data_IF_695901370857
#
_entry.id   IF_695901370857
#
_cell.length_a   1.000
_cell.length_b   1.000
_cell.length_c   1.000
_cell.angle_alpha   90.00
_cell.angle_beta   90.00
_cell.angle_gamma   90.00
#
_symmetry.space_group_name_H-M   'P 1'
#
loop_
_entity.id
_entity.type
_entity.pdbx_description
1 polymer ?
#
# COMPACT_ATOMS: atom_id res chain seq x y z
N UNK A 1 -17.51 -7.70 21.79
CA UNK A 1 -16.08 -7.24 21.32
C UNK A 1 -16.35 -8.66 20.46
N UNK A 2 -16.41 -8.92 18.77
CA UNK A 2 -15.95 -9.39 17.61
C UNK A 2 -14.32 -10.09 17.88
N UNK A 3 -13.88 -11.22 17.60
CA UNK A 3 -12.93 -11.80 18.45
C UNK A 3 -12.26 -10.98 17.02
N UNK A 4 -10.86 -10.57 17.02
CA UNK A 4 -10.15 -10.46 15.66
C UNK A 4 -9.76 -11.35 15.55
N UNK A 5 -10.12 -11.52 14.31
CA UNK A 5 -9.94 -13.20 13.05
C UNK A 5 -8.48 -13.06 12.98
N UNK A 6 -8.06 -14.21 12.81
CA UNK A 6 -6.44 -14.31 12.67
C UNK A 6 -5.64 -14.14 11.64
N UNK A 7 -5.10 -13.26 11.59
CA UNK A 7 -4.51 -12.66 10.23
C UNK A 7 -3.79 -13.47 9.31
N UNK A 8 -4.23 -14.01 7.70
CA UNK A 8 -3.65 -15.10 7.14
C UNK A 8 -2.43 -14.63 6.47
N UNK A 9 -1.63 -15.55 7.19
CA UNK A 9 -0.04 -15.30 6.60
C UNK A 9 0.41 -15.82 5.40
N UNK A 10 -0.41 -16.21 4.54
CA UNK A 10 -0.40 -16.73 3.13
C UNK A 10 -0.61 -15.35 2.47
N UNK A 11 -1.40 -14.69 2.87
CA UNK A 11 -2.03 -13.11 1.97
C UNK A 11 -0.91 -11.74 2.66
N UNK A 12 -0.43 -12.27 3.44
CA UNK A 12 0.51 -11.15 3.88
C UNK A 12 1.94 -10.91 3.28
N UNK A 13 2.15 -12.15 3.56
CA UNK A 13 3.29 -12.56 2.59
C UNK A 13 3.52 -12.64 0.98
N UNK A 14 2.47 -12.50 0.28
CA UNK A 14 2.20 -13.12 -0.46
C UNK A 14 2.12 -11.04 -1.38
N UNK A 15 1.42 -10.65 -0.64
CA UNK A 15 1.22 -8.91 -0.73
C UNK A 15 2.70 -8.55 -0.78
N UNK A 16 3.13 -8.37 0.80
CA UNK A 16 4.56 -8.34 0.36
C UNK A 16 5.67 -8.42 -0.10
N UNK A 17 6.21 -9.70 -0.84
CA UNK A 17 6.35 -9.97 -1.95
C UNK A 17 6.17 -9.33 -3.31
N UNK A 18 4.80 -9.08 -3.39
CA UNK A 18 4.47 -8.73 -4.88
C UNK A 18 4.97 -7.12 -4.70
N UNK A 19 5.16 -6.55 -3.19
CA UNK A 19 5.34 -5.02 -3.29
C UNK A 19 7.06 -4.91 -3.55
N UNK A 20 7.58 -5.68 -3.03
CA UNK A 20 9.25 -5.90 -3.07
C UNK A 20 9.30 -5.70 -4.39
N UNK A 21 8.42 -7.05 -5.14
CA UNK A 21 8.96 -7.15 -6.44
C UNK A 21 9.03 -5.94 -7.63
N UNK A 22 7.98 -5.45 -7.09
CA UNK A 22 6.98 -3.82 -7.93
C UNK A 22 8.26 -2.85 -7.78
N UNK A 23 8.61 -3.14 -6.30
CA UNK A 23 9.42 -2.01 -5.71
C UNK A 23 10.84 -1.96 -6.38
N UNK A 24 10.99 -3.13 -6.82
CA UNK A 24 12.54 -3.84 -7.59
C UNK A 24 12.32 -3.25 -9.05
N UNK A 25 11.03 -3.29 -9.96
CA UNK A 25 11.14 -3.03 -11.02
C UNK A 25 10.98 -1.86 -11.24
N UNK A 26 10.49 -1.22 -10.71
CA UNK A 26 9.95 0.56 -10.34
C UNK A 26 11.75 1.03 -10.14
N UNK A 27 12.96 0.53 -9.93
CA UNK A 27 14.16 0.99 -8.99
C UNK A 27 15.14 0.86 -10.57
N UNK A 28 14.58 -0.31 -11.14
CA UNK A 28 15.36 -0.67 -12.20
C UNK A 28 15.46 0.07 -13.42
N UNK A 29 13.65 0.39 -13.59
CA UNK A 29 12.97 0.94 -15.01
C UNK A 29 13.34 2.41 -15.04
N UNK A 30 13.06 3.32 -13.78
CA UNK A 30 13.10 3.91 -13.45
C UNK A 30 14.01 5.15 -13.12
N UNK A 31 15.01 4.20 -12.52
CA UNK A 31 16.77 5.52 -12.47
C UNK A 31 17.04 6.33 -13.67
N UNK A 32 16.81 5.69 -14.40
CA UNK A 32 17.23 6.69 -15.29
C UNK A 32 16.59 7.99 -15.92
N UNK A 33 14.86 7.69 -16.10
CA UNK A 33 14.55 9.17 -15.55
C UNK A 33 14.45 9.73 -14.53
N UNK A 34 14.68 8.93 -13.53
CA UNK A 34 14.71 10.05 -12.11
C UNK A 34 16.11 11.15 -12.20
N UNK A 35 16.56 10.18 -12.76
CA UNK A 35 18.66 11.18 -13.01
C UNK A 35 18.35 12.47 -13.56
N UNK A 36 17.51 12.16 -15.09
CA UNK A 36 17.66 12.73 -15.91
C UNK A 36 16.43 14.06 -15.35
N UNK A 37 15.04 13.69 -14.65
CA UNK A 37 14.17 14.99 -14.38
C UNK A 37 14.45 15.18 -13.13
N UNK A 38 15.13 14.93 -11.93
CA UNK A 38 15.50 15.16 -10.75
C UNK A 38 16.81 15.30 -10.12
N UNK A 39 17.87 14.64 -11.08
CA UNK A 39 19.36 14.56 -10.42
C UNK A 39 19.28 13.43 -9.89
N UNK A 40 18.52 12.53 -9.26
CA UNK A 40 18.41 11.92 -8.57
C UNK A 40 17.56 10.01 -8.90
N UNK A 41 18.61 8.99 -8.85
CA UNK A 41 18.10 8.03 -9.52
C UNK A 41 17.24 6.95 -8.70
N UNK A 42 17.08 7.43 -7.11
CA UNK A 42 16.16 6.73 -6.27
C UNK A 42 15.24 7.70 -6.47
N UNK A 43 14.58 8.73 -7.06
CA UNK A 43 13.69 9.76 -6.41
C UNK A 43 11.86 9.39 -6.78
N UNK A 44 11.58 8.28 -8.27
CA UNK A 44 10.49 7.81 -8.07
C UNK A 44 10.60 6.26 -6.89
N UNK A 45 11.05 5.58 -6.69
CA UNK A 45 11.31 5.13 -5.66
C UNK A 45 11.13 5.42 -3.91
N UNK A 46 11.58 6.34 -3.64
CA UNK A 46 11.35 6.82 -2.41
C UNK A 46 9.95 7.70 -2.38
N UNK A 47 9.42 7.86 -3.25
CA UNK A 47 7.77 8.93 -3.80
C UNK A 47 7.35 7.49 -3.92
N UNK A 48 7.11 6.43 -4.19
CA UNK A 48 6.76 4.95 -4.02
C UNK A 48 6.59 4.45 -2.52
N UNK A 49 7.31 4.52 -1.77
CA UNK A 49 7.31 4.21 -0.50
C UNK A 49 6.63 5.18 0.50
N UNK A 50 6.75 6.60 0.06
CA UNK A 50 5.99 7.55 1.11
C UNK A 50 4.84 7.74 0.73
N UNK A 51 4.59 7.48 -0.50
CA UNK A 51 3.43 8.42 -1.28
C UNK A 51 2.46 6.63 -1.52
N UNK A 52 2.89 6.13 -1.72
CA UNK A 52 2.34 4.77 -2.20
C UNK A 52 2.46 3.55 -0.96
N UNK A 53 3.05 2.82 -0.29
CA UNK A 53 3.48 1.86 1.02
C UNK A 53 2.93 2.82 2.64
N UNK A 54 3.89 3.75 2.42
CA UNK A 54 3.48 4.55 3.79
C UNK A 54 1.68 4.82 4.12
N UNK A 55 0.93 5.56 3.27
CA UNK A 55 -0.55 5.38 3.28
C UNK A 55 -0.92 4.40 3.19
N UNK A 56 -0.96 3.54 2.04
CA UNK A 56 -1.10 2.31 1.95
C UNK A 56 -1.16 1.32 3.40
N UNK A 57 -0.27 1.20 3.77
CA UNK A 57 0.21 0.66 5.31
C UNK A 57 -0.90 1.58 6.40
N UNK A 58 -1.01 2.61 6.77
CA UNK A 58 -1.68 3.35 7.27
C UNK A 58 -2.99 3.03 7.69
N UNK A 59 -3.68 3.49 6.10
CA UNK A 59 -4.72 2.60 5.79
C UNK A 59 -5.15 1.33 5.87
N UNK A 60 -4.30 0.36 5.80
CA UNK A 60 -4.70 -0.93 5.90
C UNK A 60 -4.47 -1.51 7.36
N UNK A 61 -4.37 -0.49 8.41
CA UNK A 61 -4.16 -0.86 9.38
C UNK A 61 -5.49 0.06 10.12
N UNK A 62 -6.17 1.32 9.71
CA UNK A 62 -7.54 1.41 9.81
C UNK A 62 -8.19 0.59 9.51
N UNK A 63 -8.36 0.11 8.51
CA UNK A 63 -9.00 -1.18 8.11
C UNK A 63 -8.97 -2.02 8.92
N UNK A 64 -8.10 -2.60 9.37
CA UNK A 64 -7.91 -4.02 10.00
C UNK A 64 -8.29 -3.39 11.53
N UNK A 65 -8.20 -2.31 12.13
CA UNK A 65 -8.71 -1.89 13.31
C UNK A 65 -9.92 -1.52 13.74
N UNK A 66 -10.73 -1.17 12.59
CA UNK A 66 -12.32 -0.77 12.87
C UNK A 66 -13.19 -2.25 11.80
N UNK A 67 -13.98 -1.82 12.94
CA UNK A 67 -14.92 -2.58 12.93
C UNK A 67 -15.91 -3.24 11.78
N UNK A 68 -16.14 -4.23 11.03
CA UNK A 68 -16.86 -4.15 9.82
C UNK A 68 -18.06 -3.50 9.80
N UNK A 69 -18.63 -3.53 10.81
CA UNK A 69 -19.98 -2.74 11.29
C UNK A 69 -20.05 -1.35 10.61
N UNK A 70 -18.95 -0.90 11.01
CA UNK A 70 -18.62 0.93 10.85
C UNK A 70 -18.16 0.67 9.19
N UNK A 71 -17.56 0.22 8.45
CA UNK A 71 -16.86 0.10 7.42
C UNK A 71 -18.28 -0.31 6.42
N UNK A 72 -19.14 -1.11 7.07
CA UNK A 72 -20.89 -1.19 6.05
C UNK A 72 -21.61 -0.18 5.95
N UNK A 73 -21.61 0.84 7.02
CA UNK A 73 -22.30 1.95 7.27
C UNK A 73 -21.78 3.21 6.02
N UNK A 74 -20.65 3.16 5.67
CA UNK A 74 -19.31 4.01 4.75
C UNK A 74 -20.01 3.24 3.52
N UNK A 75 -20.00 2.52 3.24
CA UNK A 75 -20.04 1.59 1.54
C UNK A 75 -20.82 2.07 0.54
N UNK A 76 -22.21 2.76 1.46
CA UNK A 76 -23.22 2.78 0.57
C UNK A 76 -22.78 4.59 0.14
N UNK A 77 -22.17 5.14 1.35
CA UNK A 77 -21.51 6.50 0.60
C UNK A 77 -20.13 6.42 -0.06
N UNK A 78 -19.81 5.32 -0.40
CA UNK A 78 -18.33 5.19 -1.55
C UNK A 78 -18.69 4.70 -2.69
N UNK A 79 -20.04 3.85 -2.98
CA UNK A 79 -20.66 3.18 -4.12
C UNK A 79 -21.17 4.42 -4.60
N UNK A 80 -21.77 5.16 -4.24
CA UNK A 80 -22.57 6.43 -4.98
C UNK A 80 -21.24 7.54 -5.21
N UNK A 81 -20.45 7.59 -5.20
CA UNK A 81 -19.19 8.68 -5.34
C UNK A 81 -18.24 7.93 -5.20
#
# INVERSE_FOLDING_TARGET
MEKLKKPDFVLIIASFLLILIGSLILASTSAVLSMERFGNPNYFLKHQLLFGLLPGLFLGLIGFLVPLEKIKKISFWFFIF
#
